data_IF_981546730360
#
_entry.id   IF_981546730360
#
_cell.length_a   1.000
_cell.length_b   1.000
_cell.length_c   1.000
_cell.angle_alpha   90.00
_cell.angle_beta   90.00
_cell.angle_gamma   90.00
#
_symmetry.space_group_name_H-M   'P 1'
#
loop_
_entity.id
_entity.type
_entity.pdbx_description
1 polymer ?
#
# COMPACT_ATOMS: atom_id res chain seq x y z
N UNK A 1 -12.31 12.00 13.25
CA UNK A 1 -13.29 10.04 13.02
C UNK A 1 -12.19 9.19 12.16
N UNK A 2 -11.61 8.30 12.91
CA UNK A 2 -10.65 7.42 12.68
C UNK A 2 -10.88 6.71 11.17
N UNK A 3 -9.81 6.26 10.43
CA UNK A 3 -9.77 5.94 9.66
C UNK A 3 -10.38 4.23 9.29
N UNK A 4 -10.43 3.53 10.80
CA UNK A 4 -11.20 2.75 10.97
C UNK A 4 -12.52 2.64 11.03
N UNK A 5 -12.69 4.01 11.59
CA UNK A 5 -14.25 4.02 12.04
C UNK A 5 -15.06 4.83 10.63
N UNK A 6 -14.27 5.22 9.64
CA UNK A 6 -14.71 6.02 8.10
C UNK A 6 -15.18 4.11 7.27
N UNK A 7 -13.82 3.62 7.39
CA UNK A 7 -14.68 1.99 7.12
C UNK A 7 -16.13 1.78 7.34
N UNK A 8 -15.90 1.65 8.87
CA UNK A 8 -17.43 0.92 9.20
C UNK A 8 -18.46 1.96 9.02
N UNK A 9 -18.31 3.12 8.75
CA UNK A 9 -19.22 3.62 8.52
C UNK A 9 -19.71 3.71 6.90
N UNK A 10 -18.61 3.29 5.94
CA UNK A 10 -18.70 3.12 4.54
C UNK A 10 -19.40 1.82 4.15
N UNK A 11 -18.91 0.97 4.82
CA UNK A 11 -19.59 -0.69 4.90
C UNK A 11 -20.97 -0.34 4.79
N UNK A 12 -21.23 0.50 5.82
CA UNK A 12 -22.78 0.38 6.46
C UNK A 12 -23.46 0.93 4.83
N UNK A 13 -23.02 2.37 4.47
CA UNK A 13 -23.54 2.67 3.12
C UNK A 13 -23.48 1.83 1.78
N UNK A 14 -22.35 1.14 1.23
CA UNK A 14 -21.93 0.45 0.62
C UNK A 14 -23.14 -0.99 0.83
N UNK A 15 -23.27 -1.49 1.78
CA UNK A 15 -24.21 -2.58 1.80
C UNK A 15 -25.99 -1.92 1.32
N UNK A 16 -26.09 -0.72 2.10
CA UNK A 16 -27.22 0.26 1.75
C UNK A 16 -27.25 0.40 0.31
N UNK A 17 -26.84 0.62 -0.61
CA UNK A 17 -26.58 1.02 -1.93
C UNK A 17 -26.22 -0.44 -2.80
N UNK A 18 -26.64 -1.77 -1.78
CA UNK A 18 -26.10 -2.79 -2.43
C UNK A 18 -24.41 -3.06 -3.97
N UNK A 19 -23.71 -2.11 -2.94
CA UNK A 19 -22.45 -2.24 -4.01
C UNK A 19 -21.62 -3.20 -3.42
N UNK A 20 -21.91 -4.73 -3.82
CA UNK A 20 -21.35 -6.03 -3.81
C UNK A 20 -19.60 -5.90 -3.53
N UNK A 21 -19.04 -5.42 -4.63
CA UNK A 21 -17.51 -4.90 -4.64
C UNK A 21 -16.93 -4.36 -3.70
N UNK A 22 -17.73 -3.29 -3.42
CA UNK A 22 -17.07 -2.31 -2.04
C UNK A 22 -17.58 -2.76 -0.94
N UNK A 23 -18.30 -3.50 -0.74
CA UNK A 23 -18.77 -3.93 1.01
C UNK A 23 -17.76 -5.14 1.12
N UNK A 24 -17.56 -5.60 0.20
CA UNK A 24 -17.06 -7.24 0.09
C UNK A 24 -15.49 -6.42 0.43
N UNK A 25 -14.76 -5.70 -0.02
CA UNK A 25 -13.68 -5.04 -0.47
C UNK A 25 -13.50 -4.60 1.34
N UNK A 26 -14.25 -4.04 1.71
CA UNK A 26 -14.29 -3.37 3.12
C UNK A 26 -13.88 -4.41 4.20
N UNK A 27 -14.82 -4.99 3.68
CA UNK A 27 -15.33 -6.45 5.41
C UNK A 27 -13.84 -6.94 5.37
N UNK A 28 -13.11 -7.23 3.85
CA UNK A 28 -12.03 -7.81 4.48
C UNK A 28 -10.84 -6.88 4.37
N UNK A 29 -10.65 -5.61 4.61
CA UNK A 29 -10.03 -4.76 5.17
C UNK A 29 -9.78 -4.42 6.66
N UNK A 30 -10.77 -5.05 7.13
CA UNK A 30 -11.81 -4.54 8.33
C UNK A 30 -10.78 -6.05 9.32
N UNK A 31 -11.62 -6.82 8.43
CA UNK A 31 -11.05 -8.18 9.14
C UNK A 31 -9.60 -7.92 9.03
N UNK A 32 -8.62 -7.16 8.32
CA UNK A 32 -6.98 -7.56 8.03
C UNK A 32 -6.50 -6.41 8.98
N UNK A 33 -7.08 -5.62 9.66
CA UNK A 33 -7.14 -4.77 10.78
C UNK A 33 -7.83 -5.29 11.84
N UNK A 34 -8.53 -5.90 12.27
CA UNK A 34 -8.83 -6.74 13.40
C UNK A 34 -7.60 -7.97 14.05
N UNK A 35 -7.31 -8.70 12.87
CA UNK A 35 -6.41 -9.06 13.03
C UNK A 35 -4.62 -9.05 13.08
N UNK A 36 -4.52 -7.78 12.85
CA UNK A 36 -3.48 -6.86 13.28
C UNK A 36 -3.38 -6.40 14.62
N UNK A 37 -4.89 -6.47 15.39
CA UNK A 37 -4.79 -5.95 16.60
C UNK A 37 -4.94 -7.02 17.29
N UNK A 38 -5.30 -8.34 17.44
CA UNK A 38 -4.84 -9.22 17.92
C UNK A 38 -3.91 -10.04 17.79
N UNK A 39 -3.19 -10.13 17.02
CA UNK A 39 -1.66 -10.65 16.66
C UNK A 39 -0.78 -10.49 17.82
N UNK A 40 -0.34 -9.89 18.60
CA UNK A 40 0.36 -9.17 19.68
C UNK A 40 -0.06 -10.19 20.89
N UNK A 41 1.10 -10.09 21.64
CA UNK A 41 0.69 -10.55 22.95
C UNK A 41 -0.78 -10.19 23.72
N UNK A 42 -1.00 -9.04 23.61
CA UNK A 42 -2.69 -8.37 24.26
C UNK A 42 -2.86 -7.34 22.83
N UNK A 43 -4.12 -7.92 22.90
CA UNK A 43 -5.46 -7.01 22.26
C UNK A 43 -4.65 -5.36 22.08
N UNK A 44 -5.02 -4.52 20.87
CA UNK A 44 -4.51 -3.11 21.01
C UNK A 44 -5.34 -3.01 19.87
N UNK A 45 -5.61 -1.57 19.57
CA UNK A 45 -6.23 -0.22 18.55
C UNK A 45 -5.23 -0.06 17.75
N UNK A 46 -5.58 0.26 16.93
CA UNK A 46 -4.70 0.89 15.66
C UNK A 46 -4.75 2.08 15.48
N UNK A 47 -3.85 2.64 15.69
CA UNK A 47 -4.05 4.27 15.41
C UNK A 47 -3.98 4.32 13.29
N UNK A 48 -4.49 5.38 13.12
CA UNK A 48 -4.41 5.60 11.59
C UNK A 48 -3.64 5.42 10.34
N UNK A 49 -2.39 5.48 10.90
CA UNK A 49 -0.57 5.61 10.59
C UNK A 49 -0.68 3.77 10.72
N UNK A 50 -0.79 3.21 11.67
CA UNK A 50 -0.82 1.73 11.97
C UNK A 50 -2.35 0.82 10.38
N UNK A 51 -3.19 1.48 10.41
CA UNK A 51 -4.41 1.51 9.79
C UNK A 51 -3.91 1.36 8.28
N UNK A 52 -3.07 2.30 7.95
CA UNK A 52 -2.57 3.07 6.64
C UNK A 52 -1.75 1.67 5.96
N UNK A 53 -1.03 1.21 6.69
CA UNK A 53 0.60 0.06 6.74
C UNK A 53 -0.30 -1.10 6.49
N UNK A 54 -1.67 -1.44 7.27
CA UNK A 54 -2.48 -2.45 6.85
C UNK A 54 -3.05 -2.94 5.33
N UNK A 55 -3.52 -1.70 5.19
CA UNK A 55 -4.09 -1.12 3.82
C UNK A 55 -3.43 -1.15 2.77
N UNK A 56 -2.21 -0.57 3.18
CA UNK A 56 -0.69 -0.88 1.83
C UNK A 56 -0.27 -2.05 1.52
N UNK A 57 -0.64 -3.46 2.76
CA UNK A 57 -0.09 -4.65 2.72
C UNK A 57 -1.12 -5.30 1.29
N UNK A 58 -2.58 -5.20 1.54
CA UNK A 58 -3.57 -5.40 1.16
C UNK A 58 -3.68 -5.43 -0.25
N UNK A 59 -3.41 -3.59 -0.64
CA UNK A 59 -2.96 -3.27 -2.16
C UNK A 59 -2.14 -3.94 -2.65
N UNK A 60 -0.91 -3.85 -1.75
CA UNK A 60 0.50 -4.67 -2.14
C UNK A 60 -0.06 -6.14 -2.98
N UNK A 61 -0.71 -7.04 -2.11
CA UNK A 61 -1.59 -8.03 -2.59
C UNK A 61 -2.43 -8.40 -4.06
N UNK A 62 -2.94 -7.06 -3.72
CA UNK A 62 -3.86 -7.24 -4.97
C UNK A 62 -3.08 -6.97 -6.62
N UNK A 63 -1.91 -6.16 -6.10
CA UNK A 63 -1.40 -5.61 -7.35
C UNK A 63 -1.15 -6.98 -8.07
N UNK A 64 0.09 -8.01 -6.77
CA UNK A 64 0.45 -9.04 -7.58
C UNK A 64 -0.29 -10.04 -7.94
N UNK A 65 -1.51 -10.34 -7.24
CA UNK A 65 -2.43 -10.93 -8.04
C UNK A 65 -3.07 -10.64 -9.28
N UNK A 66 -3.17 -9.43 -9.37
CA UNK A 66 -3.34 -8.82 -11.16
C UNK A 66 -2.54 -9.10 -11.75
N UNK A 67 -1.16 -9.19 -11.70
CA UNK A 67 -0.21 -9.65 -12.34
C UNK A 67 -0.10 -11.08 -12.72
N UNK A 68 -0.31 -11.76 -11.63
CA UNK A 68 -0.32 -13.72 -11.48
C UNK A 68 -1.72 -13.88 -12.35
N UNK A 69 -2.84 -13.30 -12.37
CA UNK A 69 -3.81 -13.68 -13.30
C UNK A 69 -3.99 -13.31 -14.62
N UNK A 70 -3.02 -11.90 -14.62
CA UNK A 70 -2.99 -11.15 -16.40
C UNK A 70 -1.90 -12.51 -16.97
N UNK A 71 -1.02 -12.76 -16.52
CA UNK A 71 0.03 -13.75 -16.90
C UNK A 71 -0.88 -14.95 -16.55
N UNK A 72 -1.71 -15.63 -16.45
CA UNK A 72 -2.46 -16.90 -16.31
C UNK A 72 -3.44 -16.34 -17.30
N UNK A 73 -3.54 -15.38 -17.61
CA UNK A 73 -4.85 -15.20 -18.77
C UNK A 73 -5.74 -15.32 -18.57
N UNK A 74 -6.11 -14.72 -16.99
CA UNK A 74 -7.72 -15.16 -16.55
C UNK A 74 -7.88 -13.51 -15.67
N UNK A 75 -8.19 -12.93 -17.08
CA UNK A 75 -8.71 -11.54 -16.79
C UNK A 75 -9.82 -10.92 -16.38
N UNK A 76 -10.31 -12.25 -16.21
CA UNK A 76 -11.80 -12.25 -15.16
C UNK A 76 -11.49 -11.81 -13.33
N UNK A 77 -10.62 -12.78 -13.22
CA UNK A 77 -9.78 -12.57 -11.96
C UNK A 77 -9.04 -11.36 -11.86
N UNK A 78 -8.37 -11.14 -12.40
CA UNK A 78 -7.34 -10.05 -12.76
C UNK A 78 -8.51 -8.64 -12.48
N UNK A 79 -9.72 -8.70 -13.26
CA UNK A 79 -10.54 -7.37 -13.06
C UNK A 79 -10.81 -6.84 -11.77
N UNK A 80 -11.53 -8.31 -11.36
CA UNK A 80 -12.00 -8.43 -10.09
C UNK A 80 -10.83 -7.53 -8.89
N UNK A 81 -9.77 -8.39 -8.54
CA UNK A 81 -8.26 -7.96 -8.21
C UNK A 81 -8.14 -6.26 -8.49
N UNK A 82 -8.13 -5.83 -9.42
CA UNK A 82 -8.24 -4.43 -10.31
C UNK A 82 -9.46 -3.52 -9.37
N UNK A 83 -10.87 -4.11 -9.10
CA UNK A 83 -11.85 -3.63 -8.62
C UNK A 83 -11.11 -3.30 -7.26
N UNK A 84 -11.22 -4.57 -6.79
CA UNK A 84 -10.84 -4.42 -4.98
C UNK A 84 -9.51 -2.97 -4.69
N UNK A 85 -8.48 -3.35 -5.17
CA UNK A 85 -7.46 -2.20 -5.28
C UNK A 85 -8.17 -1.52 -5.58
N UNK A 86 -8.84 -0.54 -6.30
CA UNK A 86 -9.52 1.05 -6.64
C UNK A 86 -10.48 1.26 -5.19
N UNK A 87 -10.65 0.48 -4.51
CA UNK A 87 -11.83 0.31 -3.15
C UNK A 87 -10.68 1.26 -2.11
N UNK A 88 -9.78 -0.11 -2.34
CA UNK A 88 -8.34 0.17 -1.02
C UNK A 88 -8.05 1.87 -1.42
N UNK A 89 -7.84 2.14 -2.61
CA UNK A 89 -7.10 3.19 -2.82
C UNK A 89 -7.50 4.32 -2.30
N UNK A 90 -8.65 4.59 -1.99
CA UNK A 90 -9.96 5.46 -1.66
C UNK A 90 -9.05 5.82 -0.49
N UNK A 91 -8.45 5.13 0.64
CA UNK A 91 -8.46 4.96 2.02
C UNK A 91 -6.54 5.14 2.10
N UNK A 92 -6.34 5.36 0.98
CA UNK A 92 -4.68 5.25 0.99
C UNK A 92 -4.57 6.97 0.77
N UNK A 93 -3.20 7.47 1.28
CA UNK A 93 -2.71 8.86 0.99
C UNK A 93 -2.48 8.71 -0.90
N UNK A 94 -2.70 10.13 -1.28
CA UNK A 94 -2.40 9.72 -3.10
C UNK A 94 -1.06 9.33 -3.34
N UNK A 95 -0.91 7.92 -4.22
CA UNK A 95 -0.33 7.36 -4.39
C UNK A 95 0.62 8.27 -5.19
N UNK A 96 2.50 7.91 -5.21
CA UNK A 96 3.20 8.29 -5.98
C UNK A 96 2.87 7.57 -7.54
N UNK A 97 3.47 8.63 -8.56
CA UNK A 97 3.88 8.03 -9.19
C UNK A 97 5.33 8.09 -9.78
N UNK A 98 5.66 7.09 -10.49
CA UNK A 98 6.98 6.06 -10.60
C UNK A 98 8.37 7.45 -10.98
N UNK A 99 7.45 8.39 -11.53
CA UNK A 99 8.60 9.53 -11.95
C UNK A 99 8.63 10.60 -10.69
N UNK A 100 7.24 10.94 -9.78
CA UNK A 100 7.82 11.37 -8.64
C UNK A 100 8.68 10.42 -7.75
N UNK A 101 8.89 8.97 -7.36
CA UNK A 101 9.69 8.35 -7.29
C UNK A 101 10.96 8.60 -7.07
N UNK A 102 10.89 8.58 -8.34
CA UNK A 102 12.74 8.73 -8.96
C UNK A 102 13.26 10.27 -8.86
N UNK A 103 12.27 10.92 -8.65
CA UNK A 103 13.03 12.32 -8.13
C UNK A 103 13.37 12.02 -6.89
N UNK A 104 12.46 11.91 -5.75
CA UNK A 104 12.79 11.47 -4.67
C UNK A 104 13.81 10.56 -4.27
N UNK A 105 14.28 9.87 -4.94
CA UNK A 105 15.26 8.60 -5.27
C UNK A 105 16.88 9.72 -5.38
N UNK A 106 16.66 10.61 -6.52
CA UNK A 106 17.57 11.38 -6.99
C UNK A 106 18.06 12.44 -6.04
N UNK A 107 16.99 12.60 -5.50
CA UNK A 107 16.82 13.97 -4.39
C UNK A 107 17.57 13.29 -2.92
N UNK A 108 17.25 12.26 -2.23
CA UNK A 108 17.54 11.36 -1.71
C UNK A 108 19.35 10.99 -1.66
N UNK A 109 19.68 10.79 -2.65
CA UNK A 109 21.10 10.29 -2.95
C UNK A 109 21.98 11.56 -3.14
N UNK A 110 21.56 12.78 -3.17
CA UNK A 110 22.56 14.09 -3.57
C UNK A 110 22.51 14.48 -2.01
N UNK A 111 21.53 14.29 -1.66
CA UNK A 111 21.46 14.77 0.54
C UNK A 111 22.28 13.75 0.92
N UNK A 112 22.51 12.35 0.96
CA UNK A 112 23.17 11.64 1.32
C UNK A 112 24.24 11.43 1.26
N UNK A 113 24.64 11.54 -0.31
CA UNK A 113 25.72 11.62 -0.89
C UNK A 113 26.36 9.86 -0.86
N UNK A 114 25.19 9.09 -0.81
CA UNK A 114 25.45 7.46 -1.43
C UNK A 114 26.14 7.24 -2.64
N UNK A 115 26.27 6.07 -2.26
CA UNK A 115 26.99 5.68 -3.44
C UNK A 115 27.34 3.98 -3.85
N UNK A 116 27.33 3.43 -4.29
CA UNK A 116 27.10 1.72 -4.63
C UNK A 116 26.02 0.99 -3.97
N UNK A 117 25.67 0.04 -3.89
CA UNK A 117 25.26 -0.77 -2.83
C UNK A 117 24.91 -0.43 -1.63
N UNK A 118 26.35 -0.03 -0.83
CA UNK A 118 26.31 -0.01 0.94
C UNK A 118 25.38 1.19 1.06
N UNK A 119 25.34 2.09 0.03
CA UNK A 119 24.61 3.08 0.13
C UNK A 119 22.92 2.95 0.25
N UNK A 120 22.59 1.82 0.17
CA UNK A 120 20.77 1.47 -0.19
C UNK A 120 20.32 1.96 1.70
N UNK A 121 20.58 1.60 2.72
CA UNK A 121 20.08 1.67 3.97
C UNK A 121 19.93 3.42 4.19
N UNK A 122 20.82 3.97 3.73
CA UNK A 122 20.95 5.47 3.97
C UNK A 122 19.71 6.38 3.07
N UNK A 123 19.50 6.03 1.82
CA UNK A 123 19.12 6.45 0.86
C UNK A 123 17.47 5.75 1.19
N UNK A 124 17.28 5.05 1.18
CA UNK A 124 15.58 3.84 2.01
C UNK A 124 15.49 4.71 3.62
N UNK A 125 16.36 5.31 4.46
CA UNK A 125 16.19 5.90 5.61
C UNK A 125 15.55 7.63 5.42
N UNK A 126 16.34 7.74 4.29
CA UNK A 126 15.68 9.58 3.94
C UNK A 126 14.47 9.74 3.20
N UNK A 127 13.76 8.65 2.76
CA UNK A 127 13.02 8.56 1.57
C UNK A 127 11.84 7.85 2.64
N UNK A 128 11.68 7.03 3.22
CA UNK A 128 10.67 6.20 3.85
C UNK A 128 9.64 7.25 4.48
N UNK A 129 10.02 8.23 5.50
CA UNK A 129 9.01 9.41 5.89
C UNK A 129 8.08 10.15 4.91
N UNK A 130 8.93 9.58 3.73
CA UNK A 130 8.17 10.59 2.32
C UNK A 130 7.41 9.66 1.73
N UNK A 131 7.57 8.63 1.59
CA UNK A 131 7.43 7.18 0.93
C UNK A 131 5.77 6.45 1.64
N UNK A 132 5.62 6.74 2.72
CA UNK A 132 5.09 6.00 3.78
C UNK A 132 3.79 5.65 3.62
N UNK A 133 3.18 4.70 3.23
CA UNK A 133 1.28 4.90 2.68
C UNK A 133 1.44 5.24 1.27
N UNK A 134 2.53 5.92 0.37
CA UNK A 134 2.04 5.95 -0.73
C UNK A 134 2.91 5.82 -2.01
N UNK A 135 3.82 4.85 -1.72
CA UNK A 135 4.26 4.28 -2.56
C UNK A 135 4.88 2.61 -2.19
N UNK A 136 4.44 1.46 -2.99
CA UNK A 136 5.12 0.26 -2.94
C UNK A 136 6.74 0.21 -2.00
N UNK A 137 6.88 -0.25 -1.21
CA UNK A 137 8.52 -0.42 -1.09
C UNK A 137 9.34 -1.22 -1.61
N UNK A 138 8.68 -2.68 -2.39
CA UNK A 138 9.71 -3.30 -2.68
C UNK A 138 10.23 -2.69 -4.27
N UNK A 139 8.90 -1.73 -4.79
CA UNK A 139 9.18 -0.73 -6.17
C UNK A 139 10.34 0.25 -5.64
N UNK A 140 10.50 0.93 -4.58
CA UNK A 140 11.35 1.91 -3.94
C UNK A 140 12.24 1.35 -3.93
N UNK A 141 12.25 -0.35 -3.44
CA UNK A 141 13.64 -0.69 -3.43
C UNK A 141 14.62 -1.08 -4.45
N UNK A 142 13.83 -1.56 -5.71
CA UNK A 142 14.18 -2.10 -6.51
C UNK A 142 15.01 -0.77 -7.52
N UNK A 143 14.45 0.16 -7.20
CA UNK A 143 14.34 1.38 -8.33
C UNK A 143 15.50 2.10 -7.53
N UNK A 144 15.79 2.51 -6.00
CA UNK A 144 16.83 2.61 -5.31
C UNK A 144 18.36 1.90 -5.71
N UNK A 145 18.03 0.49 -5.83
CA UNK A 145 18.85 -0.19 -6.11
C UNK A 145 19.68 0.16 -7.77
N UNK A 146 18.68 -0.16 -8.42
CA UNK A 146 19.16 0.47 -10.04
C UNK A 146 19.74 2.02 -9.77
N UNK A 147 19.78 3.10 -9.44
CA UNK A 147 19.92 4.46 -9.29
C UNK A 147 21.06 4.32 -8.67
N UNK A 148 21.72 3.32 -7.65
CA UNK A 148 22.75 3.12 -6.73
C UNK A 148 23.78 2.39 -7.61
N UNK A 149 23.95 1.71 -8.67
CA UNK A 149 24.41 0.66 -9.68
C UNK A 149 24.90 1.67 -10.82
N UNK A 150 24.66 3.24 -11.49
CA UNK A 150 25.01 4.18 -11.99
C UNK A 150 26.17 5.02 -11.51
#
# INVERSE_FOLDING_TARGET
>A
MGLKEKLQTDLTDAIRARDEVKSGTIRMLLAAITNEEVAGKAAKVLVDAEVITVLSREAKKRREAVEAYTEAKRDDLANKEKAEAAVIALYLPDQLSETEIKKLIKDAITETNASGPSGMGLVMKVLQPKIAGKADGGLVSSLVKAALAQ
#
